data_IF_544833444368
#
_entry.id   IF_544833444368
#
_cell.length_a   1.000
_cell.length_b   1.000
_cell.length_c   1.000
_cell.angle_alpha   90.00
_cell.angle_beta   90.00
_cell.angle_gamma   90.00
#
_symmetry.space_group_name_H-M   'P 1'
#
loop_
_entity.id
_entity.type
_entity.pdbx_description
1 polymer ?
#
# COMPACT_ATOMS: atom_id res chain seq x y z
N UNK A 1 -9.40 -3.90 -59.81
CA UNK A 1 -8.48 -3.77 -58.63
C UNK A 1 -9.02 -2.49 -57.70
N UNK A 2 -9.47 -3.11 -56.40
CA UNK A 2 -9.71 -2.49 -55.38
C UNK A 2 -8.99 -3.52 -54.28
N UNK A 3 -7.77 -3.33 -53.65
CA UNK A 3 -7.27 -3.35 -52.30
C UNK A 3 -8.08 -3.50 -51.23
N UNK A 4 -8.55 -3.92 -50.29
CA UNK A 4 -8.74 -3.63 -49.18
C UNK A 4 -8.19 -3.83 -48.41
N UNK A 5 -7.48 -2.97 -47.50
CA UNK A 5 -6.49 -2.36 -47.03
C UNK A 5 -7.18 -2.95 -45.57
N UNK A 6 -6.99 -3.86 -44.58
CA UNK A 6 -7.14 -4.28 -43.19
C UNK A 6 -6.55 -3.31 -42.28
N UNK A 7 -6.50 -2.36 -41.84
CA UNK A 7 -6.69 -1.46 -40.45
C UNK A 7 -6.13 -2.37 -39.13
N UNK A 8 -5.78 -2.57 -39.15
CA UNK A 8 -4.61 -3.34 -37.81
C UNK A 8 -4.75 -2.51 -36.37
N UNK A 9 -5.81 -2.01 -35.84
CA UNK A 9 -5.90 -1.53 -34.31
C UNK A 9 -4.58 -1.84 -33.51
N UNK A 10 -3.84 -1.38 -33.25
CA UNK A 10 -2.77 -1.36 -31.93
C UNK A 10 -3.60 -0.60 -30.86
N UNK A 11 -4.29 -1.75 -29.94
CA UNK A 11 -5.16 -1.18 -28.81
C UNK A 11 -3.51 -1.07 -27.71
N UNK A 12 -2.88 0.09 -27.52
CA UNK A 12 -2.35 0.29 -26.57
C UNK A 12 -2.97 0.15 -25.52
N UNK A 13 -2.60 -0.68 -24.33
CA UNK A 13 -2.77 -1.06 -23.41
C UNK A 13 -2.30 -0.26 -22.24
N UNK A 14 -2.61 1.08 -22.26
CA UNK A 14 -1.79 1.91 -20.87
C UNK A 14 -2.05 1.27 -20.01
N UNK A 15 -1.12 0.65 -19.12
CA UNK A 15 -1.28 -0.35 -18.12
C UNK A 15 -0.79 1.26 -16.77
N UNK A 16 -2.15 1.73 -16.67
CA UNK A 16 -1.97 3.61 -15.68
C UNK A 16 -1.49 3.43 -14.55
N UNK A 17 -1.84 2.32 -14.23
CA UNK A 17 -2.19 1.89 -12.72
C UNK A 17 -1.24 0.82 -12.06
N UNK A 18 -0.22 1.52 -11.17
CA UNK A 18 0.65 0.55 -10.02
C UNK A 18 0.54 -0.37 -9.37
N UNK A 19 1.68 -0.94 -8.93
CA UNK A 19 1.82 -2.03 -7.73
C UNK A 19 3.06 -1.35 -7.49
N UNK A 20 3.23 -2.04 -5.82
CA UNK A 20 4.58 -2.01 -5.21
C UNK A 20 5.55 -3.68 -5.88
N UNK A 21 6.56 -2.91 -6.55
CA UNK A 21 7.52 -4.18 -6.84
C UNK A 21 8.28 -4.80 -5.99
N UNK A 22 8.87 -3.91 -4.96
CA UNK A 22 9.63 -4.52 -3.99
C UNK A 22 9.75 -3.44 -3.01
N UNK A 23 10.18 -3.70 -1.81
CA UNK A 23 10.52 -2.99 -0.44
C UNK A 23 12.32 -2.75 -0.12
N UNK A 24 11.95 -1.74 0.32
CA UNK A 24 13.12 -1.55 0.98
C UNK A 24 13.30 -1.64 2.43
N UNK A 25 13.78 -2.26 3.16
CA UNK A 25 13.86 -2.50 4.62
C UNK A 25 15.02 -2.48 5.36
N UNK A 26 15.55 -0.96 6.34
CA UNK A 26 16.86 -1.18 6.60
C UNK A 26 18.00 -1.56 5.82
N UNK A 27 17.55 -0.79 4.34
CA UNK A 27 18.43 -0.81 3.59
C UNK A 27 18.54 -2.37 2.38
N UNK A 28 17.91 -3.27 3.08
CA UNK A 28 18.06 -4.54 2.55
C UNK A 28 16.53 -4.39 1.23
N UNK A 29 17.13 -4.83 0.15
CA UNK A 29 15.68 -5.05 -0.67
C UNK A 29 15.22 -5.85 -0.52
N UNK A 30 13.87 -6.50 -0.67
CA UNK A 30 12.76 -7.68 -0.61
C UNK A 30 12.13 -7.23 -2.15
N UNK A 31 11.89 -8.63 -2.83
CA UNK A 31 10.84 -8.30 -3.99
C UNK A 31 9.21 -8.39 -3.43
N UNK A 32 8.63 -7.60 -3.78
CA UNK A 32 7.00 -8.00 -4.36
C UNK A 32 6.60 -8.70 -4.42
N UNK A 33 5.21 -9.26 -4.71
CA UNK A 33 4.60 -10.04 -5.15
C UNK A 33 4.09 -8.84 -6.74
N UNK A 34 3.91 -9.95 -7.69
CA UNK A 34 3.65 -9.86 -9.25
C UNK A 34 2.73 -11.25 -9.47
N UNK A 35 1.67 -10.40 -9.64
CA UNK A 35 0.08 -11.54 -9.89
C UNK A 35 0.52 -12.44 -10.62
N UNK A 36 1.55 -12.02 -12.16
CA UNK A 36 2.11 -13.08 -12.90
C UNK A 36 3.25 -14.25 -12.67
N UNK A 37 3.40 -14.03 -11.50
CA UNK A 37 3.94 -14.99 -10.56
C UNK A 37 2.89 -16.65 -10.33
N UNK A 38 2.21 -16.22 -10.54
CA UNK A 38 0.72 -17.45 -10.33
C UNK A 38 1.05 -18.49 -11.86
N UNK A 39 2.09 -18.15 -12.73
CA UNK A 39 2.31 -18.62 -14.03
C UNK A 39 3.50 -19.30 -14.23
N UNK A 40 4.56 -19.12 -13.09
CA UNK A 40 5.69 -19.38 -13.10
C UNK A 40 5.86 -20.83 -12.25
N UNK A 41 6.75 -21.62 -12.61
CA UNK A 41 7.03 -22.72 -11.94
C UNK A 41 8.81 -22.72 -11.34
N UNK A 42 9.01 -23.29 -10.51
CA UNK A 42 8.56 -22.94 -8.73
C UNK A 42 8.33 -21.18 -9.49
N UNK A 43 7.15 -20.86 -8.83
CA UNK A 43 6.64 -19.60 -8.30
C UNK A 43 7.69 -18.89 -7.04
N UNK A 44 8.20 -17.36 -7.61
CA UNK A 44 9.40 -17.02 -6.67
C UNK A 44 8.50 -16.85 -5.31
N UNK A 45 9.69 -16.49 -4.53
CA UNK A 45 9.08 -16.41 -2.94
C UNK A 45 9.66 -14.88 -2.36
N UNK A 46 8.24 -14.52 -2.22
CA UNK A 46 8.32 -13.10 -1.63
C UNK A 46 7.79 -12.67 -0.88
N UNK A 47 8.29 -11.34 -0.41
CA UNK A 47 7.49 -10.78 1.02
C UNK A 47 6.63 -10.10 1.41
N UNK A 48 6.00 -9.97 0.10
CA UNK A 48 4.85 -9.50 -0.27
C UNK A 48 3.50 -10.27 -0.71
N UNK A 49 2.56 -10.23 -0.26
CA UNK A 49 1.36 -11.06 -0.40
C UNK A 49 1.08 -11.19 -1.43
N UNK A 50 0.75 -12.44 -1.40
CA UNK A 50 0.09 -13.10 -3.20
C UNK A 50 -1.25 -12.46 -3.41
N UNK A 51 -1.32 -11.79 -4.78
CA UNK A 51 -2.58 -11.25 -5.31
C UNK A 51 -3.00 -11.63 -6.42
N UNK A 52 -3.29 -13.08 -6.62
CA UNK A 52 -3.06 -13.30 -7.80
C UNK A 52 -4.34 -12.98 -9.48
N UNK A 53 -5.73 -12.51 -8.30
CA UNK A 53 -6.90 -11.53 -8.86
C UNK A 53 -6.47 -10.23 -9.31
N UNK A 54 -5.34 -9.85 -8.92
CA UNK A 54 -4.91 -8.31 -9.15
C UNK A 54 -3.85 -8.20 -10.73
N UNK A 55 -4.05 -8.90 -11.79
CA UNK A 55 -3.61 -9.32 -13.29
C UNK A 55 -3.93 -7.71 -13.92
N UNK A 56 -4.67 -7.19 -13.60
CA UNK A 56 -5.24 -5.40 -14.12
C UNK A 56 -4.43 -4.27 -13.58
N UNK A 57 -3.60 -4.77 -12.48
CA UNK A 57 -3.42 -3.55 -11.22
C UNK A 57 -4.64 -3.01 -11.25
N UNK A 58 -5.53 -3.65 -10.73
CA UNK A 58 -6.86 -3.18 -10.03
C UNK A 58 -7.13 -2.42 -8.82
N UNK A 59 -8.34 -1.91 -8.28
CA UNK A 59 -8.43 -1.46 -7.13
C UNK A 59 -9.60 -2.00 -6.42
N UNK A 60 -9.37 -1.89 -4.88
CA UNK A 60 -10.62 -1.82 -4.33
C UNK A 60 -11.83 -0.94 -4.48
N UNK A 61 -12.87 -0.79 -4.46
CA UNK A 61 -14.33 0.00 -4.09
C UNK A 61 -14.80 0.12 -3.38
N UNK A 62 -15.17 1.09 -2.96
CA UNK A 62 -16.00 1.76 -1.77
C UNK A 62 -17.39 0.09 -1.15
N UNK A 63 -17.63 0.39 -2.36
CA UNK A 63 -18.69 -0.61 -2.12
C UNK A 63 -18.54 -2.25 -1.68
N UNK A 64 -17.39 -2.61 -1.74
CA UNK A 64 -16.66 -3.95 -1.14
C UNK A 64 -15.72 -3.46 0.34
N UNK A 65 -15.45 -2.05 0.59
CA UNK A 65 -14.78 -2.39 1.35
C UNK A 65 -15.32 -3.33 2.71
N UNK A 66 -16.48 -3.60 3.24
CA UNK A 66 -16.63 -4.31 4.14
C UNK A 66 -16.40 -5.44 3.59
N UNK A 67 -15.67 -6.23 2.64
CA UNK A 67 -15.55 -7.64 2.23
C UNK A 67 -13.70 -7.68 2.16
N UNK A 68 -13.34 -8.97 2.29
CA UNK A 68 -11.95 -9.60 2.40
C UNK A 68 -10.84 -9.34 1.50
N UNK A 69 -11.63 -8.54 0.47
CA UNK A 69 -10.52 -8.00 -0.50
C UNK A 69 -9.59 -6.56 -0.16
N UNK A 70 -10.33 -5.58 0.76
CA UNK A 70 -9.71 -4.72 1.31
C UNK A 70 -8.86 -5.34 2.12
N UNK A 71 -8.61 -6.18 2.97
CA UNK A 71 -7.60 -6.28 3.97
C UNK A 71 -6.34 -6.05 3.12
N UNK A 72 -6.08 -7.06 2.04
CA UNK A 72 -4.61 -6.80 1.36
C UNK A 72 -4.51 -7.28 -0.37
N UNK A 73 -5.53 -7.16 -0.34
CA UNK A 73 -5.91 -6.53 -2.02
C UNK A 73 -6.68 -8.13 -2.84
N UNK A 74 -7.50 -8.21 -3.97
CA UNK A 74 -8.26 -9.21 -4.55
C UNK A 74 -7.82 -10.30 -4.50
N UNK A 75 -8.10 -11.50 -4.20
CA UNK A 75 -7.83 -12.95 -4.08
C UNK A 75 -6.63 -13.40 -2.71
N UNK A 76 -6.08 -12.01 -1.89
CA UNK A 76 -5.13 -12.22 -1.42
C UNK A 76 -5.05 -13.25 -0.55
N UNK A 77 -4.12 -13.81 -0.38
CA UNK A 77 -2.97 -14.99 0.11
C UNK A 77 -1.52 -14.80 1.08
N UNK A 78 -1.56 -15.16 2.03
CA UNK A 78 -0.09 -14.81 2.98
C UNK A 78 0.96 -15.08 1.80
N UNK A 79 1.95 -13.98 2.18
CA UNK A 79 3.63 -14.45 1.71
C UNK A 79 4.10 -15.53 2.20
N UNK A 80 5.12 -15.47 1.73
CA UNK A 80 5.94 -17.09 2.09
C UNK A 80 6.79 -16.63 3.07
N UNK A 81 7.42 -15.77 3.42
CA UNK A 81 8.40 -15.18 4.09
C UNK A 81 8.64 -13.52 4.48
N UNK A 82 9.31 -13.48 5.39
CA UNK A 82 9.33 -11.76 6.01
C UNK A 82 10.30 -10.87 5.92
N UNK A 83 10.26 -9.43 5.23
CA UNK A 83 11.32 -8.61 5.31
C UNK A 83 11.85 -8.27 6.97
N UNK A 84 13.03 -8.34 7.25
CA UNK A 84 13.67 -7.94 8.56
C UNK A 84 13.70 -6.72 8.60
N UNK A 85 13.29 -6.18 9.84
CA UNK A 85 13.37 -4.29 10.02
C UNK A 85 13.49 -4.27 11.81
N UNK A 86 14.13 -3.12 12.16
CA UNK A 86 14.18 -2.57 13.59
C UNK A 86 13.01 -2.13 13.19
N UNK A 87 12.41 -1.96 14.59
CA UNK A 87 11.57 -0.66 15.13
C UNK A 87 12.46 0.03 15.10
N UNK A 88 11.68 1.35 14.77
CA UNK A 88 12.69 2.86 14.40
C UNK A 88 13.41 2.51 13.08
N UNK A 89 13.21 1.02 12.41
CA UNK A 89 13.99 1.47 11.07
C UNK A 89 12.88 2.00 9.78
N UNK A 90 13.66 1.87 8.85
CA UNK A 90 12.54 2.72 7.52
C UNK A 90 12.32 1.28 6.73
N UNK A 91 11.41 1.77 5.98
CA UNK A 91 11.04 0.91 5.04
C UNK A 91 10.44 2.15 3.90
N UNK A 92 11.19 1.68 2.54
CA UNK A 92 10.52 2.17 1.45
C UNK A 92 9.83 1.31 0.47
N UNK A 93 8.64 1.96 -0.37
CA UNK A 93 7.93 0.99 -1.18
C UNK A 93 8.02 1.94 -2.58
N UNK A 94 8.38 0.64 -3.28
CA UNK A 94 8.57 0.99 -5.09
C UNK A 94 7.65 0.73 -5.60
N UNK A 95 6.70 1.60 -6.14
CA UNK A 95 5.64 0.97 -7.33
C UNK A 95 5.98 1.32 -8.42
N UNK A 96 5.68 0.64 -9.37
CA UNK A 96 6.35 0.59 -10.31
C UNK A 96 6.06 1.80 -11.51
N UNK A 97 4.70 2.46 -11.03
CA UNK A 97 4.50 3.73 -11.36
C UNK A 97 3.48 4.29 -11.04
N UNK A 98 2.74 5.58 -11.07
CA UNK A 98 2.11 6.36 -10.51
C UNK A 98 1.02 7.22 -11.76
N UNK A 99 0.16 7.67 -12.18
CA UNK A 99 -0.48 8.38 -12.90
C UNK A 99 -0.62 10.15 -12.11
N UNK A 100 0.17 11.19 -12.50
CA UNK A 100 -0.08 12.34 -11.98
C UNK A 100 -1.50 12.56 -11.53
N UNK A 101 -2.57 11.94 -12.08
CA UNK A 101 -4.15 12.46 -11.98
C UNK A 101 -4.67 11.13 -10.77
N UNK A 102 -4.14 10.83 -10.15
CA UNK A 102 -4.49 10.10 -9.28
C UNK A 102 -3.62 10.38 -7.80
N UNK A 103 -4.14 11.80 -7.81
CA UNK A 103 -4.15 12.39 -6.48
C UNK A 103 -4.90 11.80 -5.48
N UNK A 104 -3.97 11.54 -3.71
CA UNK A 104 -4.99 11.17 -2.87
C UNK A 104 -3.54 10.78 -2.03
N UNK A 105 -4.19 9.84 -0.64
CA UNK A 105 -3.17 10.04 0.48
C UNK A 105 -2.56 8.59 0.60
N UNK A 106 -1.72 8.38 1.27
CA UNK A 106 -0.42 7.39 1.37
C UNK A 106 -0.84 6.96 2.85
N UNK A 107 -0.93 6.06 3.38
CA UNK A 107 -1.18 5.28 4.53
C UNK A 107 -0.81 3.97 4.34
N UNK A 108 -0.03 3.56 6.18
CA UNK A 108 0.41 2.74 6.61
C UNK A 108 -0.27 2.30 7.44
N UNK A 109 -0.37 0.76 7.92
CA UNK A 109 -0.90 0.31 8.96
C UNK A 109 -0.24 -1.61 9.21
N UNK A 110 0.18 -0.97 10.38
CA UNK A 110 0.32 -2.15 11.11
C UNK A 110 -0.63 -3.55 11.82
N UNK A 111 -0.45 -4.53 11.55
CA UNK A 111 -1.17 -5.79 12.11
C UNK A 111 -0.57 -7.09 13.19
N UNK A 112 -0.34 -7.07 13.88
CA UNK A 112 0.46 -8.48 14.81
C UNK A 112 -0.47 -9.69 13.88
N UNK A 113 0.70 -10.33 13.96
CA UNK A 113 0.39 -11.80 13.15
C UNK A 113 -0.20 -12.96 14.50
N UNK A 114 0.81 -12.68 15.80
CA UNK A 114 0.31 -13.61 16.62
C UNK A 114 1.04 -14.57 16.73
N UNK A 115 1.65 -14.66 16.13
CA UNK A 115 2.56 -15.72 15.24
C UNK A 115 3.27 -15.91 13.99
N UNK A 116 3.63 -16.96 13.13
CA UNK A 116 3.82 -16.76 11.60
C UNK A 116 2.60 -15.99 11.03
N UNK A 117 3.49 -15.10 10.21
CA UNK A 117 2.47 -14.30 9.21
C UNK A 117 2.59 -15.02 7.97
N UNK A 118 3.09 -16.23 7.36
CA UNK A 118 2.68 -17.02 6.77
C UNK A 118 1.52 -18.15 6.69
N UNK A 119 0.88 -17.68 7.94
CA UNK A 119 -0.22 -18.39 8.28
C UNK A 119 -1.23 -18.26 9.04
N UNK A 120 -1.17 -16.89 8.99
CA UNK A 120 -2.09 -15.90 9.63
C UNK A 120 -3.76 -16.24 8.67
N UNK A 121 -4.26 -15.48 9.45
CA UNK A 121 -5.70 -15.72 8.91
C UNK A 121 -6.15 -14.23 8.62
N UNK A 122 -6.08 -13.73 7.19
CA UNK A 122 -5.96 -12.12 6.97
C UNK A 122 -7.21 -11.46 7.92
N UNK A 123 -8.41 -12.46 8.07
CA UNK A 123 -9.86 -11.75 8.79
C UNK A 123 -9.58 -11.68 9.88
N UNK A 124 -8.58 -12.23 10.68
CA UNK A 124 -8.33 -11.80 11.98
C UNK A 124 -7.40 -10.91 12.29
N UNK A 125 -6.59 -10.18 11.67
CA UNK A 125 -5.59 -9.24 11.92
C UNK A 125 -6.47 -7.93 12.38
N UNK A 126 -6.02 -7.35 13.54
CA UNK A 126 -6.10 -6.53 14.14
C UNK A 126 -4.86 -5.31 13.88
N UNK A 127 -5.64 -4.21 12.90
CA UNK A 127 -5.01 -3.35 12.16
C UNK A 127 -4.80 -2.10 12.98
N UNK A 128 -3.18 -1.29 13.29
CA UNK A 128 -2.94 0.20 13.48
C UNK A 128 -2.55 0.97 13.05
N UNK A 129 -3.40 1.83 12.45
CA UNK A 129 -2.53 3.37 11.63
C UNK A 129 -0.88 3.81 11.97
N UNK A 130 0.21 3.25 11.38
CA UNK A 130 1.21 4.22 12.03
C UNK A 130 1.72 5.29 11.07
N UNK A 131 1.13 5.53 9.71
CA UNK A 131 1.64 6.35 9.33
C UNK A 131 0.35 6.73 8.01
N UNK A 132 0.39 8.40 8.02
CA UNK A 132 -0.72 9.11 6.95
C UNK A 132 -0.53 9.82 6.88
N UNK A 133 -0.33 10.53 5.39
CA UNK A 133 -0.56 11.44 4.66
C UNK A 133 -1.53 11.71 3.37
N UNK A 134 -1.88 12.56 3.74
CA UNK A 134 -2.61 13.18 2.62
C UNK A 134 -2.59 14.28 1.70
N UNK A 135 -3.36 15.53 2.09
CA UNK A 135 -3.43 16.92 0.95
C UNK A 135 -2.20 17.44 1.87
N UNK A 136 -0.93 17.98 1.26
CA UNK A 136 -0.12 18.39 1.83
C UNK A 136 -0.25 20.46 1.74
N UNK A 137 -0.69 20.70 0.32
CA UNK A 137 -1.14 22.17 0.44
C UNK A 137 -2.09 22.33 -1.08
N UNK A 138 -3.36 22.41 -0.12
CA UNK A 138 -4.98 22.73 -1.15
C UNK A 138 -4.58 23.56 -2.51
N UNK A 139 -3.66 24.72 -2.44
CA UNK A 139 -3.29 25.75 -3.42
C UNK A 139 -2.22 25.27 -4.21
N UNK A 140 -1.60 24.85 -3.94
CA UNK A 140 0.32 24.00 -4.83
C UNK A 140 -0.79 23.75 -5.87
N UNK A 141 -0.61 23.21 -6.95
CA UNK A 141 -0.87 22.73 -8.26
C UNK A 141 -2.44 22.54 -8.68
N UNK A 142 -2.88 22.50 -9.91
CA UNK A 142 -4.08 21.99 -10.04
C UNK A 142 -4.37 20.65 -9.16
N UNK A 143 -5.75 21.09 -8.25
CA UNK A 143 -6.03 20.51 -7.24
C UNK A 143 -5.34 19.84 -6.11
N UNK A 144 -4.20 20.33 -6.06
CA UNK A 144 -3.79 20.26 -4.69
C UNK A 144 -2.69 19.76 -4.90
N UNK A 145 -1.02 19.58 -4.09
CA UNK A 145 -0.05 18.90 -3.29
C UNK A 145 -0.36 17.79 -3.16
N UNK A 146 -0.39 16.14 -3.05
CA UNK A 146 -0.57 15.51 -2.28
C UNK A 146 0.32 14.27 -1.92
N UNK A 147 0.03 13.50 -0.99
CA UNK A 147 1.26 12.31 -0.46
C UNK A 147 1.52 11.78 -1.70
N UNK A 148 0.94 11.50 -3.02
CA UNK A 148 1.04 10.71 -4.09
C UNK A 148 1.74 11.42 -5.51
N UNK A 149 1.87 12.64 -4.88
CA UNK A 149 2.71 13.87 -5.68
C UNK A 149 4.25 13.92 -5.31
N UNK A 150 4.48 13.67 -3.96
CA UNK A 150 5.59 13.40 -3.23
C UNK A 150 6.20 11.79 -3.61
N UNK A 151 5.60 11.11 -3.96
CA UNK A 151 5.38 9.43 -4.05
C UNK A 151 5.90 9.52 -5.99
N UNK A 152 5.50 10.12 -6.66
CA UNK A 152 5.98 10.19 -7.84
C UNK A 152 6.91 11.36 -7.91
N UNK A 153 7.48 12.38 -7.75
CA UNK A 153 8.82 13.14 -7.21
C UNK A 153 10.11 11.99 -6.51
N UNK A 154 9.54 11.54 -5.70
CA UNK A 154 10.90 10.36 -5.27
C UNK A 154 10.86 9.19 -6.02
N UNK A 155 10.43 9.20 -7.41
CA UNK A 155 10.93 7.91 -8.56
C UNK A 155 9.72 6.76 -7.96
N UNK A 156 8.54 7.42 -7.76
CA UNK A 156 7.55 6.66 -7.22
C UNK A 156 7.55 5.84 -6.42
N UNK A 157 8.45 6.20 -4.99
CA UNK A 157 8.93 5.60 -4.27
C UNK A 157 8.50 6.20 -3.03
N UNK A 158 7.83 5.41 -1.63
CA UNK A 158 7.51 6.38 -0.79
C UNK A 158 8.04 5.46 0.66
N UNK A 159 8.65 5.92 1.68
CA UNK A 159 9.31 5.71 3.04
C UNK A 159 8.52 6.07 3.87
N UNK A 160 8.53 5.14 5.05
CA UNK A 160 7.71 4.82 6.20
C UNK A 160 8.78 4.64 7.15
N UNK A 161 8.27 5.03 8.36
CA UNK A 161 9.17 4.38 9.98
C UNK A 161 8.36 3.55 10.21
N UNK A 162 8.80 2.34 11.18
CA UNK A 162 8.29 1.39 11.78
C UNK A 162 8.87 2.48 13.25
N UNK A 163 7.45 2.52 14.10
CA UNK A 163 7.43 3.06 15.26
C UNK A 163 8.23 2.19 15.89
N UNK A 164 9.17 3.38 16.86
CA UNK A 164 10.18 2.73 18.01
C UNK A 164 9.69 1.56 18.73
N UNK A 165 8.60 2.32 19.31
CA UNK A 165 7.67 1.86 20.59
C UNK A 165 7.20 0.44 20.42
N UNK A 166 7.14 -0.17 19.09
CA UNK A 166 6.31 -1.43 18.49
C UNK A 166 8.03 -2.28 19.25
N UNK A 167 6.93 -3.99 19.60
CA UNK A 167 7.07 -5.18 20.08
C UNK A 167 7.75 -5.82 18.95
N UNK A 168 9.26 -6.36 19.38
CA UNK A 168 9.38 -7.57 18.56
C UNK A 168 8.29 -8.70 18.41
N UNK A 169 8.39 -9.34 16.60
CA UNK A 169 7.39 -10.10 16.50
C UNK A 169 6.93 -9.83 15.06
N UNK A 170 6.37 -10.70 14.33
CA UNK A 170 6.08 -10.84 13.16
C UNK A 170 4.60 -9.49 13.16
N UNK A 171 4.49 -9.34 11.96
CA UNK A 171 3.29 -8.48 11.89
C UNK A 171 3.41 -8.11 10.45
N UNK A 172 1.98 -8.23 9.62
CA UNK A 172 1.84 -7.71 8.02
C UNK A 172 1.65 -5.99 8.27
N UNK A 173 2.55 -5.83 7.69
CA UNK A 173 2.57 -4.55 7.08
C UNK A 173 1.42 -4.17 5.58
N UNK A 174 0.28 -2.96 6.23
CA UNK A 174 -0.44 -2.72 4.82
C UNK A 174 -0.20 -1.16 4.01
N UNK A 175 0.40 -1.16 3.05
CA UNK A 175 0.77 0.08 2.40
C UNK A 175 -0.55 0.61 1.52
N UNK A 176 -1.05 1.55 1.41
CA UNK A 176 -2.22 2.00 0.53
C UNK A 176 -2.03 3.09 0.34
N UNK A 177 -2.14 3.44 -0.90
CA UNK A 177 -2.80 4.58 -2.24
C UNK A 177 -4.35 4.86 -2.15
N UNK A 178 -4.83 5.65 -1.77
CA UNK A 178 -6.14 5.90 -2.30
C UNK A 178 -6.32 7.16 -3.34
N UNK A 179 -7.14 6.51 -4.69
CA UNK A 179 -6.59 7.58 -5.41
C UNK A 179 -8.29 8.16 -5.76
N UNK A 180 -8.57 9.80 -5.57
CA UNK A 180 -9.55 10.87 -5.22
C UNK A 180 -9.96 11.07 -7.20
N UNK A 181 -9.31 10.69 -7.79
CA UNK A 181 -9.72 11.17 -9.25
C UNK A 181 -11.30 10.97 -9.56
N UNK A 182 -11.77 10.20 -9.14
CA UNK A 182 -13.18 9.93 -9.52
C UNK A 182 -14.36 9.95 -7.85
N UNK A 183 -13.22 10.04 -6.89
CA UNK A 183 -13.90 10.27 -5.74
C UNK A 183 -15.32 11.44 -5.58
N UNK A 184 -15.75 11.94 -6.87
CA UNK A 184 -16.63 13.36 -6.33
C UNK A 184 -17.74 12.40 -6.25
N UNK A 185 -17.59 11.37 -6.67
CA UNK A 185 -19.28 10.60 -7.41
C UNK A 185 -19.60 9.05 -6.10
N UNK A 186 -20.37 8.58 -6.07
CA UNK A 186 -20.18 7.43 -4.94
C UNK A 186 -19.47 6.46 -5.72
N UNK A 187 -19.21 5.68 -5.08
CA UNK A 187 -17.87 4.37 -5.12
C UNK A 187 -17.13 4.94 -6.18
N UNK A 188 -16.62 6.08 -6.05
CA UNK A 188 -15.62 6.52 -7.16
C UNK A 188 -14.14 6.56 -6.79
N UNK A 189 -14.16 6.59 -5.47
CA UNK A 189 -12.39 5.95 -5.01
C UNK A 189 -11.93 4.72 -5.27
N UNK A 190 -10.54 4.66 -5.24
CA UNK A 190 -10.39 3.74 -5.73
C UNK A 190 -9.21 3.14 -4.47
N UNK A 191 -9.18 1.95 -3.76
CA UNK A 191 -8.00 1.61 -3.04
C UNK A 191 -6.90 0.54 -3.22
N UNK A 192 -5.84 0.96 -2.91
CA UNK A 192 -4.93 0.22 -3.84
C UNK A 192 -3.73 -0.65 -2.34
N UNK A 193 -4.37 -1.49 -1.38
CA UNK A 193 -3.55 -1.67 -0.58
C UNK A 193 -2.65 -3.24 -1.18
N UNK A 194 -1.46 -3.19 -0.59
CA UNK A 194 -0.66 -3.57 -0.80
C UNK A 194 0.02 -4.16 1.08
N UNK A 195 0.07 -5.62 1.16
CA UNK A 195 0.48 -6.35 2.29
C UNK A 195 1.83 -6.83 2.07
N UNK A 196 2.62 -6.98 3.48
CA UNK A 196 3.64 -7.67 3.30
C UNK A 196 4.31 -8.22 4.81
N UNK A 197 4.69 -9.07 5.20
CA UNK A 197 5.54 -9.84 5.90
C UNK A 197 6.33 -9.10 6.78
N UNK A 198 6.27 -8.80 8.07
CA UNK A 198 7.54 -7.90 8.40
C UNK A 198 8.01 -8.60 9.60
N UNK A 199 9.52 -9.26 9.55
CA UNK A 199 10.18 -9.46 11.21
C UNK A 199 10.64 -8.34 12.24
N UNK A 200 9.70 -8.36 12.81
CA UNK A 200 10.27 -6.50 13.36
C UNK A 200 11.21 -6.93 14.42
N UNK A 201 12.53 -6.64 14.65
CA UNK A 201 13.35 -6.42 15.48
C UNK A 201 13.21 -4.75 16.62
N UNK A 202 13.26 -5.04 18.35
CA UNK A 202 13.77 -4.02 19.01
C UNK A 202 13.90 -4.81 20.07
N UNK A 203 13.31 -2.80 21.37
CA UNK A 203 13.13 -2.88 22.39
C UNK A 203 12.00 -2.10 23.02
N UNK A 204 10.91 -1.82 22.17
CA UNK A 204 9.32 -1.75 22.04
C UNK A 204 8.88 -2.58 22.78
N UNK A 205 7.47 -2.32 23.45
CA UNK A 205 6.79 -3.18 23.95
C UNK A 205 5.36 -2.81 23.53
N UNK A 206 5.30 -1.99 22.80
CA UNK A 206 3.02 -2.17 22.56
C UNK A 206 3.52 -3.56 21.33
N UNK A 207 2.65 -4.07 21.76
CA UNK A 207 2.17 -5.05 20.59
C UNK A 207 0.72 -4.88 20.04
N UNK A 208 0.51 -3.67 19.30
CA UNK A 208 -0.72 -2.90 18.95
C UNK A 208 -1.87 -3.99 19.24
N UNK A 209 -2.54 -4.34 20.14
CA UNK A 209 -3.27 -5.03 20.89
C UNK A 209 -4.88 -4.67 20.26
N UNK A 210 -4.96 -3.20 20.30
CA UNK A 210 -6.16 -2.45 20.12
C UNK A 210 -6.28 -2.07 18.65
N UNK A 211 -5.72 -2.91 17.63
CA UNK A 211 -5.98 -2.40 16.51
C UNK A 211 -7.71 -2.52 15.83
N UNK A 212 -8.13 -2.29 14.61
CA UNK A 212 -9.34 -2.86 14.49
C UNK A 212 -9.26 -3.49 12.86
N UNK A 213 -10.66 -4.10 12.63
CA UNK A 213 -10.46 -4.61 10.83
C UNK A 213 -10.60 -4.17 10.26
N UNK A 214 -9.96 -4.52 9.09
CA UNK A 214 -9.61 -3.69 7.77
C UNK A 214 -11.23 -3.39 7.26
N UNK A 215 -11.90 -4.33 6.98
CA UNK A 215 -13.06 -4.36 6.73
C UNK A 215 -14.08 -3.28 7.48
N UNK A 216 -13.52 -2.52 8.36
CA UNK A 216 -14.35 -1.36 9.14
C UNK A 216 -13.67 -0.53 9.32
N UNK A 217 -12.67 -0.34 8.50
CA UNK A 217 -11.44 1.04 8.17
C UNK A 217 -12.49 2.30 7.76
N UNK A 218 -13.07 1.97 6.68
CA UNK A 218 -13.44 2.75 5.70
C UNK A 218 -15.18 2.77 5.14
N UNK A 219 -16.01 3.97 5.29
CA UNK A 219 -17.22 3.45 4.27
C UNK A 219 -17.49 4.14 3.35
N UNK A 220 -18.16 4.17 2.64
CA UNK A 220 -18.27 4.68 1.09
C UNK A 220 -18.55 6.37 0.99
N UNK A 221 -19.55 6.67 2.19
CA UNK A 221 -19.38 7.79 2.86
C UNK A 221 -18.57 8.66 3.30
N UNK A 222 -17.58 8.13 4.02
CA UNK A 222 -16.71 8.78 4.56
C UNK A 222 -16.11 10.32 4.08
N UNK A 223 -16.06 11.06 4.54
CA UNK A 223 -15.59 12.79 3.52
C UNK A 223 -14.19 12.50 2.99
N UNK A 224 -13.68 11.66 3.36
CA UNK A 224 -12.41 10.96 2.97
C UNK A 224 -12.24 10.23 1.62
N UNK A 225 -13.54 9.89 1.43
CA UNK A 225 -13.73 8.85 0.21
C UNK A 225 -14.59 9.13 -0.70
N UNK A 226 -15.81 9.75 0.04
CA UNK A 226 -16.79 10.67 -0.84
C UNK A 226 -16.57 11.89 -0.72
N UNK A 227 -15.45 12.32 -1.82
CA UNK A 227 -14.39 13.47 -1.72
C UNK A 227 -14.77 14.26 -3.73
N UNK A 228 -14.71 15.29 -3.83
CA UNK A 228 -14.76 15.80 -4.55
C UNK A 228 -13.15 16.90 -4.82
N UNK A 229 -12.50 16.13 -5.38
CA UNK A 229 -11.02 16.70 -5.78
C UNK A 229 -10.92 17.74 -6.76
N UNK A 230 -12.20 18.29 -7.35
CA UNK A 230 -12.07 19.23 -8.46
C UNK A 230 -13.13 20.19 -8.03
N UNK A 231 -13.92 20.32 -6.87
CA UNK A 231 -14.33 21.65 -5.92
C UNK A 231 -13.21 21.84 -5.45
N UNK A 232 -13.67 23.45 -4.86
CA UNK A 232 -12.52 24.29 -3.78
C UNK A 232 -13.05 23.61 -2.18
N UNK A 233 -11.74 22.91 -2.25
CA UNK A 233 -11.43 22.49 -0.64
C UNK A 233 -9.89 23.22 0.12
N UNK A 234 -10.10 23.53 1.30
CA UNK A 234 -8.97 23.93 1.86
C UNK A 234 -8.21 23.03 3.14
N UNK A 235 -8.83 21.50 3.23
CA UNK A 235 -8.49 20.75 3.85
C UNK A 235 -8.99 19.13 3.32
N UNK A 236 -8.38 17.94 3.72
CA UNK A 236 -8.95 16.50 3.51
C UNK A 236 -8.80 15.97 4.87
N UNK A 237 -9.70 15.04 4.99
CA UNK A 237 -10.38 13.91 6.01
C UNK A 237 -9.57 12.90 5.93
N UNK A 238 -8.29 12.57 6.18
CA UNK A 238 -7.82 11.01 5.34
C UNK A 238 -8.77 9.85 6.14
N UNK A 239 -9.35 9.16 5.72
CA UNK A 239 -9.71 8.01 6.05
C UNK A 239 -9.02 6.99 6.83
N UNK A 240 -9.81 6.18 7.61
CA UNK A 240 -9.64 4.90 8.55
C UNK A 240 -9.57 5.20 9.92
N UNK A 241 -8.76 4.92 10.72
CA UNK A 241 -8.72 4.54 11.90
C UNK A 241 -8.26 5.69 12.39
N UNK A 242 -8.07 6.07 13.89
CA UNK A 242 -6.98 7.11 14.61
C UNK A 242 -5.85 6.67 13.81
N UNK A 243 -4.73 7.70 14.23
CA UNK A 243 -3.43 7.52 14.03
C UNK A 243 -2.83 7.27 15.46
N UNK A 244 -1.93 6.28 15.22
CA UNK A 244 -0.93 5.83 16.26
C UNK A 244 -0.58 6.70 17.04
N UNK A 245 -0.30 6.96 18.46
CA UNK A 245 0.11 7.71 19.42
C UNK A 245 1.79 7.81 18.72
N UNK A 246 2.40 6.63 18.79
CA UNK A 246 3.62 6.05 18.58
C UNK A 246 4.21 6.26 16.86
N UNK A 247 3.24 7.06 16.20
CA UNK A 247 3.47 7.36 14.52
C UNK A 247 4.84 8.47 14.45
N UNK A 248 5.36 8.53 13.79
CA UNK A 248 6.40 8.53 13.11
C UNK A 248 6.43 9.10 11.71
N UNK A 249 6.28 10.31 11.89
CA UNK A 249 6.14 11.62 10.27
C UNK A 249 7.56 11.75 9.84
N UNK A 250 8.20 11.44 8.95
CA UNK A 250 9.03 11.68 8.13
C UNK A 250 8.89 12.63 7.07
N UNK A 251 9.74 13.44 6.35
CA UNK A 251 9.76 14.70 5.09
C UNK A 251 10.36 12.90 4.09
N UNK A 252 8.94 13.29 3.08
CA UNK A 252 9.60 12.49 1.95
C UNK A 252 10.88 12.38 1.03
N UNK A 253 11.69 11.89 0.98
CA UNK A 253 12.89 11.81 -0.13
C UNK A 253 13.35 10.98 -0.67
N UNK A 254 13.71 10.75 -2.20
CA UNK A 254 14.00 9.35 -2.70
C UNK A 254 14.70 8.81 -1.82
N UNK A 255 14.85 7.37 -1.62
CA UNK A 255 15.67 6.97 -0.61
C UNK A 255 16.83 6.54 -1.08
N UNK A 256 17.85 6.33 -0.58
CA UNK A 256 19.02 5.49 -0.57
C UNK A 256 19.50 4.26 -2.28
N UNK A 257 20.10 4.06 -2.54
CA UNK A 257 20.33 2.79 -3.11
C UNK A 257 20.20 1.68 -2.28
N UNK A 258 19.26 0.47 -2.30
CA UNK A 258 19.68 -0.84 -1.33
C UNK A 258 21.27 -1.36 -1.65
N UNK A 259 21.64 -1.47 -0.49
CA UNK A 259 22.90 -2.06 0.01
C UNK A 259 22.92 -3.49 -0.17
N UNK A 260 22.04 -4.41 -0.18
CA UNK A 260 21.80 -5.74 -0.78
C UNK A 260 20.29 -5.56 -0.78
N UNK A 261 20.28 -7.11 -1.48
CA UNK A 261 19.42 -8.18 -1.95
C UNK A 261 19.03 -9.38 -0.80
N UNK A 262 17.86 -9.49 -0.63
CA UNK A 262 17.37 -10.86 0.41
C UNK A 262 15.99 -11.54 0.17
N UNK A 263 15.75 -13.04 0.16
CA UNK A 263 14.54 -13.62 -0.12
C UNK A 263 13.69 -13.41 1.10
N UNK A 264 14.23 -13.19 2.46
CA UNK A 264 13.51 -12.90 3.19
C UNK A 264 14.04 -13.89 4.48
N UNK A 265 13.37 -13.56 5.40
CA UNK A 265 13.28 -15.02 6.96
C UNK A 265 11.90 -15.23 7.17
N UNK A 266 11.87 -16.44 7.92
CA UNK A 266 10.73 -17.33 8.33
C UNK A 266 9.80 -16.64 9.77
N UNK A 267 10.86 -16.11 10.20
CA UNK A 267 10.33 -15.91 11.67
C UNK A 267 11.54 -14.53 12.71
N UNK A 268 11.11 -13.39 13.16
CA UNK A 268 11.86 -13.26 13.77
C UNK A 268 12.93 -14.32 14.81
#
# INVERSE_FOLDING_TARGET
MFSKLSLLGLVSTVVAHGTVSGIIADGVYYDGYNPSYQYINPAPVTVGWKTPGNLANGFIAPDTFAKPDVICHIGATNAMTAARVKAGGKIAFQWTTWPTSHKGPVIEYLANCNGPCETVDKTTLLWTKVSAIGLLNATSITNGYWATDQLIANNFTWTSVIPSTIATGNYVLRHEIVALHASGQPNGAQDYPQCFNLAITGTGTDKLANGVLATTFMKPTDPGILFDLYSKFTNYTIPGPALYSGAVTITQTLPPKPTATSTGVYTV
#
